data_IF_934176235784
#
_entry.id   IF_934176235784
#
_cell.length_a   1.000
_cell.length_b   1.000
_cell.length_c   1.000
_cell.angle_alpha   90.00
_cell.angle_beta   90.00
_cell.angle_gamma   90.00
#
_symmetry.space_group_name_H-M   'P 1'
#
loop_
_entity.id
_entity.type
_entity.pdbx_description
1 polymer ?
#
# COMPACT_ATOMS: atom_id res chain seq x y z
N UNK A 1 7.87 38.56 14.90
CA UNK A 1 7.54 38.09 13.59
C UNK A 1 7.02 39.68 12.96
N UNK A 2 7.31 40.48 12.27
CA UNK A 2 7.04 41.62 11.21
C UNK A 2 6.20 41.53 10.18
N UNK A 3 4.67 41.98 9.84
CA UNK A 3 4.32 42.01 8.55
C UNK A 3 3.99 43.32 8.43
N UNK A 4 4.17 43.42 6.80
CA UNK A 4 3.49 45.10 6.31
C UNK A 4 2.86 44.68 5.35
N UNK A 5 2.17 45.42 5.21
CA UNK A 5 0.90 45.37 4.72
C UNK A 5 0.79 45.99 3.21
N UNK A 6 1.08 45.57 1.94
CA UNK A 6 1.14 46.19 0.90
C UNK A 6 0.03 47.08 0.05
N UNK A 7 -1.38 46.67 0.34
CA UNK A 7 -2.04 47.20 -0.10
C UNK A 7 -3.17 46.61 0.71
N UNK A 8 -4.61 47.15 0.49
CA UNK A 8 -5.94 46.79 1.38
C UNK A 8 -5.85 45.16 1.46
N UNK A 9 -5.75 45.01 2.30
CA UNK A 9 -6.34 43.43 3.09
C UNK A 9 -7.87 43.49 3.40
N UNK A 10 -8.47 44.00 3.14
CA UNK A 10 -9.69 44.12 3.28
C UNK A 10 -10.56 44.37 1.61
N UNK A 11 -11.69 43.49 1.62
CA UNK A 11 -12.85 44.04 1.09
C UNK A 11 -13.71 45.21 1.15
N UNK A 12 -13.60 46.14 0.53
CA UNK A 12 -14.78 46.98 0.07
C UNK A 12 -16.31 46.13 0.70
N UNK A 13 -16.95 46.61 0.94
CA UNK A 13 -18.34 46.31 1.79
C UNK A 13 -18.95 46.71 1.02
N UNK A 14 -19.30 45.98 -0.41
CA UNK A 14 -20.37 46.33 -1.35
C UNK A 14 -21.30 45.28 -0.91
N UNK A 15 -22.17 45.63 -0.20
CA UNK A 15 -23.30 44.66 0.56
C UNK A 15 -24.03 44.85 -0.75
N UNK A 16 -23.94 43.55 -1.24
CA UNK A 16 -24.31 42.79 -2.12
C UNK A 16 -25.87 42.32 -1.73
N UNK A 17 -27.16 43.04 -1.59
CA UNK A 17 -28.39 42.30 -0.98
C UNK A 17 -28.69 41.32 -1.07
N UNK A 18 -28.32 40.14 -2.22
CA UNK A 18 -29.10 39.13 -2.54
C UNK A 18 -27.89 38.22 -2.08
N UNK A 19 -27.33 37.61 -1.36
CA UNK A 19 -26.93 36.68 -0.71
C UNK A 19 -26.78 36.50 0.86
N UNK A 20 -27.95 35.71 1.29
CA UNK A 20 -27.48 35.50 3.19
C UNK A 20 -26.07 34.90 3.35
N UNK A 21 -25.06 35.04 2.90
CA UNK A 21 -23.99 34.02 3.27
C UNK A 21 -23.15 35.08 3.85
N UNK A 22 -23.31 35.60 5.61
CA UNK A 22 -23.09 36.97 6.09
C UNK A 22 -21.30 35.78 6.33
N UNK A 23 -20.47 36.28 5.72
CA UNK A 23 -19.19 36.16 6.04
C UNK A 23 -18.18 37.08 6.87
N UNK A 24 -18.45 35.64 8.62
CA UNK A 24 -17.75 36.22 9.51
C UNK A 24 -16.16 36.86 9.37
N UNK A 25 -15.90 37.80 10.11
CA UNK A 25 -14.63 38.10 10.03
C UNK A 25 -14.08 37.12 10.58
N UNK A 26 -12.65 36.69 9.73
CA UNK A 26 -11.65 35.51 10.41
C UNK A 26 -10.82 36.58 10.20
N UNK A 27 -10.00 36.73 11.74
CA UNK A 27 -8.68 37.48 12.41
C UNK A 27 -7.72 36.54 11.21
N UNK A 28 -6.43 37.78 10.67
CA UNK A 28 -5.36 37.38 10.71
C UNK A 28 -4.73 36.32 11.81
N UNK A 29 -3.69 35.01 11.81
CA UNK A 29 -3.79 33.79 12.54
C UNK A 29 -2.74 33.34 12.07
N UNK A 30 -1.35 33.20 12.63
CA UNK A 30 -0.21 32.56 12.62
C UNK A 30 -0.46 31.22 13.10
N UNK A 31 -0.27 30.04 12.87
CA UNK A 31 -0.15 28.74 14.01
C UNK A 31 1.22 28.51 13.66
N UNK A 32 1.97 28.77 15.21
CA UNK A 32 3.57 27.65 14.67
C UNK A 32 3.21 26.73 15.44
N UNK A 33 3.90 25.52 14.60
CA UNK A 33 3.66 24.11 15.09
C UNK A 33 5.60 23.59 15.40
N UNK A 34 5.85 23.99 16.74
CA UNK A 34 7.15 23.05 16.73
C UNK A 34 7.27 21.86 17.68
N UNK A 35 8.27 21.67 18.22
CA UNK A 35 8.73 20.22 19.03
C UNK A 35 9.48 20.93 20.00
N UNK A 36 9.25 20.80 21.17
CA UNK A 36 9.20 21.56 22.41
C UNK A 36 10.83 20.53 23.28
N UNK A 37 10.95 21.23 24.09
CA UNK A 37 12.23 20.27 25.12
C UNK A 37 12.30 18.58 25.46
N UNK A 38 11.48 18.28 25.05
CA UNK A 38 10.56 16.80 25.66
C UNK A 38 10.56 16.06 24.38
N UNK A 39 10.19 16.61 23.23
CA UNK A 39 10.43 15.84 22.07
C UNK A 39 8.52 16.19 21.96
N UNK A 40 7.64 17.02 22.69
CA UNK A 40 6.18 16.71 22.26
C UNK A 40 5.80 17.69 21.25
N UNK A 41 4.95 17.54 20.52
CA UNK A 41 4.80 19.04 19.34
C UNK A 41 3.12 19.43 19.72
N UNK A 42 3.57 20.79 19.64
CA UNK A 42 2.92 21.91 20.50
C UNK A 42 2.84 22.72 19.40
N UNK A 43 1.61 23.27 19.05
CA UNK A 43 0.80 24.76 18.59
C UNK A 43 0.61 25.66 19.67
N UNK A 44 1.14 26.74 18.58
CA UNK A 44 0.85 28.11 19.22
C UNK A 44 0.69 29.39 18.22
N UNK A 45 -0.37 29.64 18.77
CA UNK A 45 -1.26 30.62 17.91
C UNK A 45 -0.69 32.58 18.25
N UNK A 46 -0.27 33.18 16.79
CA UNK A 46 0.42 34.51 16.86
C UNK A 46 -0.93 35.39 16.13
N UNK A 47 -1.52 36.21 16.46
CA UNK A 47 -1.58 36.78 17.72
C UNK A 47 -1.64 35.97 18.71
N UNK A 48 -1.82 35.71 20.30
CA UNK A 48 -2.37 34.55 20.95
C UNK A 48 -3.66 35.40 21.38
N UNK A 49 -5.12 35.63 20.76
CA UNK A 49 -5.98 36.27 20.85
C UNK A 49 -6.75 35.78 22.63
N UNK A 50 -6.20 35.78 23.66
CA UNK A 50 -5.99 34.96 24.87
C UNK A 50 -7.58 35.24 25.59
N UNK A 51 -7.16 37.27 25.79
CA UNK A 51 -8.27 37.28 26.72
C UNK A 51 -9.23 38.37 26.82
N UNK A 52 -8.99 39.52 25.81
CA UNK A 52 -9.57 40.90 25.63
C UNK A 52 -10.05 41.62 24.44
N UNK A 53 -10.09 41.13 23.25
CA UNK A 53 -10.88 41.32 22.34
C UNK A 53 -12.16 41.11 21.71
N UNK A 54 -13.26 41.70 22.20
CA UNK A 54 -14.56 41.70 22.17
C UNK A 54 -14.64 41.77 20.44
N UNK A 55 -13.67 42.36 20.00
CA UNK A 55 -13.58 42.02 18.17
C UNK A 55 -12.31 42.06 17.81
N UNK A 56 -12.11 41.58 16.84
CA UNK A 56 -10.74 41.42 16.48
C UNK A 56 -10.35 42.86 15.63
N UNK A 57 -8.94 43.09 16.09
CA UNK A 57 -8.69 44.01 16.02
C UNK A 57 -8.21 44.02 14.83
N UNK A 58 -8.07 44.72 13.58
CA UNK A 58 -7.67 45.12 12.19
C UNK A 58 -6.12 44.67 12.22
N UNK A 59 -5.84 44.34 11.28
CA UNK A 59 -3.91 44.56 11.01
C UNK A 59 -4.46 45.79 10.83
N UNK A 60 -3.40 47.02 11.14
CA UNK A 60 -3.41 48.69 10.63
C UNK A 60 -2.46 48.22 9.64
N UNK A 61 -2.62 49.22 8.93
CA UNK A 61 -1.80 49.41 7.69
C UNK A 61 -0.16 49.72 8.11
N UNK A 62 0.74 49.05 7.50
CA UNK A 62 1.95 49.37 8.14
C UNK A 62 3.02 48.06 9.04
N UNK A 63 3.99 48.42 9.08
CA UNK A 63 4.88 47.53 9.76
C UNK A 63 4.24 47.09 11.32
N UNK A 64 3.83 45.64 10.95
CA UNK A 64 3.20 45.43 12.83
C UNK A 64 3.86 43.91 13.29
N UNK A 65 4.22 44.11 14.34
CA UNK A 65 5.00 42.89 14.94
C UNK A 65 4.40 42.72 15.78
N UNK A 66 4.27 41.30 16.06
CA UNK A 66 4.38 40.22 16.87
C UNK A 66 5.23 39.28 17.27
N UNK A 67 4.50 38.99 19.05
CA UNK A 67 6.09 38.00 19.39
C UNK A 67 4.54 37.12 20.47
N UNK A 68 5.38 35.87 20.58
CA UNK A 68 4.37 34.95 21.64
C UNK A 68 5.14 33.80 22.46
N UNK A 69 5.56 33.76 23.56
CA UNK A 69 6.18 32.85 24.28
C UNK A 69 5.79 31.36 23.89
N UNK A 70 6.98 30.65 23.12
CA UNK A 70 7.18 28.99 23.22
C UNK A 70 7.18 28.36 24.59
N UNK A 71 5.87 28.16 25.29
CA UNK A 71 6.51 26.84 26.42
C UNK A 71 6.92 25.78 26.57
N UNK A 72 7.97 25.04 26.96
CA UNK A 72 8.83 24.04 26.56
C UNK A 72 9.96 24.20 25.55
N UNK A 73 10.19 25.41 25.25
CA UNK A 73 11.43 25.76 24.23
C UNK A 73 12.67 26.35 25.22
N UNK A 74 12.68 25.11 26.28
CA UNK A 74 14.29 26.52 27.37
C UNK A 74 15.97 26.00 26.51
N UNK A 75 15.71 24.54 26.32
CA UNK A 75 17.35 23.37 25.55
C UNK A 75 17.26 23.70 23.80
N UNK A 76 16.31 23.26 23.39
CA UNK A 76 16.16 23.07 22.27
C UNK A 76 14.68 22.98 21.63
N UNK A 77 14.79 24.03 20.06
CA UNK A 77 13.19 24.14 19.97
C UNK A 77 13.59 23.83 18.67
N UNK A 78 12.84 23.03 17.63
CA UNK A 78 12.41 22.88 16.37
C UNK A 78 11.12 23.33 15.75
N UNK A 79 11.28 24.45 14.56
CA UNK A 79 9.91 24.07 14.19
C UNK A 79 9.58 23.50 13.31
N UNK A 80 8.27 22.93 12.99
CA UNK A 80 8.01 22.28 11.87
C UNK A 80 7.16 22.76 10.85
N UNK A 81 6.76 23.48 11.13
CA UNK A 81 5.68 24.29 9.96
C UNK A 81 4.77 25.60 10.50
N UNK A 82 4.76 26.54 9.81
CA UNK A 82 3.78 27.88 9.88
C UNK A 82 2.31 28.04 9.19
N UNK A 83 1.47 27.94 10.24
CA UNK A 83 0.35 27.81 9.31
C UNK A 83 -0.40 29.46 8.78
N UNK A 84 -0.69 29.53 8.45
CA UNK A 84 -1.69 30.72 8.20
C UNK A 84 -3.08 30.75 7.74
N UNK A 85 -3.86 31.27 8.86
CA UNK A 85 -5.98 31.66 8.71
C UNK A 85 -6.06 32.91 8.49
N UNK A 86 -7.39 33.17 7.82
CA UNK A 86 -8.07 34.28 8.27
C UNK A 86 -7.88 35.72 7.85
N UNK A 87 -7.13 35.71 6.53
CA UNK A 87 -7.29 36.81 5.08
C UNK A 87 -8.78 36.20 4.50
N UNK A 88 -9.57 37.45 4.91
CA UNK A 88 -10.57 37.19 4.00
C UNK A 88 -10.39 38.50 2.62
N UNK A 89 -10.55 38.08 1.53
CA UNK A 89 -10.16 38.86 0.75
C UNK A 89 -8.90 38.87 0.07
N UNK A 90 -8.77 38.91 -1.89
CA UNK A 90 -7.37 39.28 -2.50
C UNK A 90 -6.28 40.35 -2.06
N UNK A 91 -6.35 39.73 -1.06
CA UNK A 91 -4.79 40.95 0.05
C UNK A 91 -3.67 40.41 0.13
N UNK A 92 -2.44 41.05 -0.48
CA UNK A 92 -0.98 41.40 -0.53
C UNK A 92 -0.98 41.18 0.98
N UNK A 93 0.04 40.21 1.47
CA UNK A 93 0.57 40.00 2.61
C UNK A 93 2.34 40.29 2.36
N UNK A 94 3.02 40.85 2.98
CA UNK A 94 4.41 40.61 3.13
C UNK A 94 4.97 40.67 4.24
N UNK A 95 5.43 39.22 4.54
CA UNK A 95 6.32 39.10 5.57
C UNK A 95 7.11 39.24 5.70
N UNK A 96 8.03 40.16 6.61
CA UNK A 96 9.40 40.93 6.19
C UNK A 96 10.44 40.40 7.30
N UNK A 97 9.64 39.88 8.54
CA UNK A 97 10.61 39.12 9.62
C UNK A 97 10.29 37.84 10.51
N UNK A 98 10.48 37.17 10.35
CA UNK A 98 10.13 35.55 11.16
C UNK A 98 11.24 34.67 11.76
N UNK A 99 11.00 34.86 13.03
CA UNK A 99 12.34 34.08 13.62
C UNK A 99 11.66 33.35 15.13
N UNK A 100 12.62 32.49 15.47
CA UNK A 100 11.99 31.93 16.91
C UNK A 100 13.54 32.03 17.39
N UNK A 101 13.57 32.83 18.82
CA UNK A 101 14.87 33.48 19.14
C UNK A 101 15.93 33.77 18.06
N UNK A 102 17.23 33.88 18.52
CA UNK A 102 17.88 34.20 17.40
C UNK A 102 17.99 33.84 16.24
N UNK A 103 17.34 32.74 15.85
CA UNK A 103 17.32 31.73 14.06
C UNK A 103 15.95 32.25 13.54
N UNK A 104 16.47 32.92 12.68
CA UNK A 104 15.67 33.59 11.31
C UNK A 104 14.85 32.72 10.64
N UNK A 105 13.74 32.68 9.95
CA UNK A 105 12.69 31.54 9.68
C UNK A 105 12.27 31.71 8.00
N UNK A 106 12.68 32.73 8.02
CA UNK A 106 12.93 33.65 6.66
C UNK A 106 14.27 33.19 5.55
N UNK A 107 14.11 33.18 4.79
CA UNK A 107 15.11 33.27 3.80
C UNK A 107 16.20 31.98 3.59
N UNK A 108 16.78 31.10 2.55
CA UNK A 108 17.21 30.38 2.31
C UNK A 108 18.25 29.80 3.43
N UNK A 109 18.77 30.31 4.61
CA UNK A 109 20.06 30.23 5.44
C UNK A 109 18.75 29.19 6.43
N UNK A 110 17.59 29.88 6.78
CA UNK A 110 16.26 28.94 7.78
C UNK A 110 16.21 27.28 6.81
N UNK A 111 16.16 27.08 6.13
CA UNK A 111 16.20 25.62 5.67
C UNK A 111 14.38 25.59 5.22
N UNK A 112 13.68 26.40 5.09
CA UNK A 112 11.89 26.52 5.34
C UNK A 112 11.95 27.30 3.98
N UNK A 113 10.50 26.34 3.39
CA UNK A 113 10.46 26.61 2.23
C UNK A 113 9.22 27.22 2.26
N UNK A 114 8.46 28.54 1.45
CA UNK A 114 7.57 28.79 1.30
C UNK A 114 6.42 27.96 0.44
N UNK A 115 5.69 27.25 0.98
CA UNK A 115 4.57 26.29 0.27
C UNK A 115 3.27 26.68 0.19
N UNK A 116 2.41 27.05 -0.41
CA UNK A 116 1.33 27.27 -1.41
C UNK A 116 0.22 26.52 -2.44
N UNK A 117 -0.30 26.40 -2.18
CA UNK A 117 -1.66 25.64 -3.04
C UNK A 117 -2.08 26.79 -3.99
N UNK A 118 -1.60 26.85 -5.21
CA UNK A 118 -2.14 28.10 -5.89
C UNK A 118 -3.89 28.08 -6.22
N UNK A 119 -4.72 27.49 -5.71
CA UNK A 119 -5.83 27.60 -5.34
C UNK A 119 -6.59 28.37 -4.12
N UNK A 120 -5.53 28.11 -2.98
CA UNK A 120 -5.78 28.77 -1.58
C UNK A 120 -5.00 29.45 -1.48
N UNK A 121 -3.47 29.30 -1.16
CA UNK A 121 -2.55 30.09 -1.06
C UNK A 121 -1.23 30.48 -1.57
N UNK A 122 -0.80 31.57 -2.07
CA UNK A 122 0.52 31.58 -3.14
C UNK A 122 1.42 32.70 -2.44
N UNK A 123 2.42 31.78 -2.00
CA UNK A 123 3.58 32.60 -1.08
C UNK A 123 4.74 32.49 -2.61
N UNK A 124 5.34 33.63 -2.28
CA UNK A 124 6.53 33.72 -3.11
C UNK A 124 7.25 34.16 -2.18
N UNK A 125 8.96 33.80 -2.26
CA UNK A 125 9.84 34.24 -1.75
C UNK A 125 10.41 35.89 -2.40
N UNK A 126 10.76 36.86 -1.78
CA UNK A 126 11.41 37.83 -2.80
C UNK A 126 12.18 38.12 -1.78
N UNK A 127 13.12 39.67 -1.92
CA UNK A 127 14.33 39.99 -1.67
C UNK A 127 13.60 40.88 -0.18
N UNK A 128 14.14 40.06 0.42
CA UNK A 128 13.45 40.94 2.30
C UNK A 128 12.53 40.17 2.55
N UNK A 129 11.77 38.96 2.22
CA UNK A 129 11.25 39.00 2.85
C UNK A 129 10.43 37.70 2.12
N UNK A 130 8.99 37.37 2.15
CA UNK A 130 7.91 36.35 1.80
C UNK A 130 6.47 36.93 1.57
N UNK A 131 6.30 37.17 0.18
CA UNK A 131 5.09 37.72 0.15
C UNK A 131 3.83 36.55 -0.52
N UNK A 132 2.70 36.87 0.47
CA UNK A 132 1.96 35.71 0.26
C UNK A 132 0.29 36.88 -0.31
N UNK A 133 -0.21 35.62 -1.17
CA UNK A 133 -1.32 36.55 -2.18
C UNK A 133 -2.23 35.02 -1.92
N UNK A 134 -3.19 35.46 -0.50
CA UNK A 134 -4.09 34.24 -0.05
C UNK A 134 -5.55 34.58 -1.29
N UNK A 135 -5.46 33.35 -1.44
CA UNK A 135 -6.73 33.33 -2.59
C UNK A 135 -8.51 32.50 -1.64
N UNK A 136 -8.06 31.76 -0.60
CA UNK A 136 -9.19 30.89 -0.31
C UNK A 136 -9.40 31.57 1.61
N UNK A 137 -9.99 32.12 2.34
CA UNK A 137 -9.72 32.39 3.56
C UNK A 137 -10.11 31.44 4.70
N UNK A 138 -10.62 30.50 4.09
CA UNK A 138 -10.63 28.82 5.16
C UNK A 138 -10.02 28.03 4.58
N UNK A 139 -8.97 28.27 4.16
CA UNK A 139 -8.10 27.32 3.86
C UNK A 139 -6.77 27.30 5.34
N UNK A 140 -6.30 26.04 5.75
CA UNK A 140 -5.67 25.82 6.93
C UNK A 140 -4.86 24.90 6.30
N UNK A 141 -3.61 25.49 5.41
CA UNK A 141 -2.26 25.46 4.60
C UNK A 141 -1.39 25.84 5.34
N UNK A 142 -0.08 24.96 5.53
CA UNK A 142 0.89 25.10 6.20
C UNK A 142 1.70 26.24 5.17
N UNK A 143 2.18 27.37 5.77
CA UNK A 143 2.91 28.61 4.64
C UNK A 143 4.45 28.55 4.62
N UNK A 144 5.16 27.85 5.51
CA UNK A 144 6.77 27.02 5.29
C UNK A 144 6.41 25.91 6.24
N UNK A 145 6.91 24.77 5.37
CA UNK A 145 7.28 24.10 5.89
C UNK A 145 9.01 23.22 5.43
N UNK A 146 9.81 23.08 6.17
CA UNK A 146 10.94 21.72 5.88
C UNK A 146 10.64 21.69 3.81
N UNK A 147 11.52 21.82 2.87
CA UNK A 147 11.11 20.93 1.83
C UNK A 147 11.80 19.86 1.97
N UNK A 148 11.10 19.03 1.43
CA UNK A 148 11.69 17.48 0.68
C UNK A 148 13.01 17.89 -0.29
N UNK A 149 14.07 18.23 0.25
CA UNK A 149 15.30 18.83 -0.59
C UNK A 149 15.51 17.83 -1.74
N UNK A 150 14.78 16.44 -1.48
CA UNK A 150 15.07 15.44 -2.69
C UNK A 150 13.74 14.25 -1.87
N UNK A 151 12.81 13.70 -3.10
CA UNK A 151 12.13 12.94 -3.20
C UNK A 151 12.25 11.53 -2.08
N UNK A 152 11.96 11.12 -1.07
CA UNK A 152 12.48 10.26 -0.43
C UNK A 152 12.53 8.97 -0.84
N UNK A 153 13.88 8.18 -0.05
CA UNK A 153 14.16 6.91 -0.86
C UNK A 153 13.56 5.97 0.01
N UNK A 154 13.16 4.82 -0.95
CA UNK A 154 12.03 4.22 -0.28
C UNK A 154 12.50 2.54 -0.92
N UNK A 155 12.59 1.71 -0.30
CA UNK A 155 12.95 0.21 -0.42
C UNK A 155 10.97 -0.49 -0.19
N UNK A 156 10.67 -1.36 -1.21
CA UNK A 156 9.10 -1.64 -1.58
C UNK A 156 9.52 -3.19 -1.90
N UNK A 157 8.53 -4.10 -1.71
CA UNK A 157 8.40 -5.59 -1.51
C UNK A 157 8.03 -5.44 -3.52
N UNK A 158 8.24 -7.13 -3.64
CA UNK A 158 7.72 -7.28 -4.94
C UNK A 158 6.30 -7.08 -5.47
N UNK A 159 5.80 -6.39 -5.89
CA UNK A 159 4.08 -6.89 -6.39
C UNK A 159 3.10 -5.66 -5.57
N UNK A 160 4.13 -4.83 -5.00
CA UNK A 160 3.28 -4.08 -3.74
C UNK A 160 3.10 -2.50 -5.50
N UNK A 161 1.84 -1.98 -5.36
CA UNK A 161 1.30 -1.40 -6.21
C UNK A 161 0.80 -0.10 -5.14
N UNK A 162 1.90 1.12 -6.07
CA UNK A 162 1.74 2.48 -5.32
C UNK A 162 0.64 3.29 -6.19
N UNK A 163 0.06 4.23 -5.73
CA UNK A 163 -0.22 5.11 -6.18
C UNK A 163 0.30 5.79 -6.92
N UNK A 164 0.13 7.13 -8.21
CA UNK A 164 1.03 7.61 -8.63
C UNK A 164 0.61 9.13 -8.91
N UNK A 165 1.21 10.10 -8.49
CA UNK A 165 1.23 11.75 -9.30
C UNK A 165 2.38 11.50 -10.66
N UNK A 166 1.82 11.73 -11.45
CA UNK A 166 1.91 11.70 -13.21
C UNK A 166 2.77 10.62 -13.29
N UNK A 167 4.72 10.93 -13.21
CA UNK A 167 5.45 9.48 -13.31
C UNK A 167 6.08 9.32 -11.93
N UNK A 168 5.60 10.14 -10.89
CA UNK A 168 6.44 9.74 -9.66
C UNK A 168 5.47 8.85 -8.63
N UNK A 169 6.04 7.56 -8.05
CA UNK A 169 5.30 6.46 -7.19
C UNK A 169 4.77 7.37 -5.78
N UNK A 170 3.72 7.47 -5.19
CA UNK A 170 3.08 7.98 -4.19
C UNK A 170 3.53 6.76 -2.74
N UNK A 171 3.90 7.15 -1.70
CA UNK A 171 3.70 6.79 -0.39
C UNK A 171 2.95 7.76 0.68
N UNK A 172 2.04 6.51 1.91
CA UNK A 172 1.48 7.97 2.98
C UNK A 172 2.50 7.80 3.88
N UNK A 173 3.14 9.01 3.95
CA UNK A 173 3.79 9.49 5.06
C UNK A 173 3.48 9.34 6.44
N UNK A 174 3.92 9.93 7.43
CA UNK A 174 3.58 9.40 8.85
C UNK A 174 2.85 9.86 9.58
N UNK A 175 2.13 10.92 8.59
CA UNK A 175 0.88 11.76 9.03
C UNK A 175 0.10 11.38 7.97
N UNK A 176 -0.13 10.20 7.42
CA UNK A 176 -1.42 10.02 6.53
C UNK A 176 -1.37 10.70 5.11
N UNK A 177 -0.41 11.73 4.81
CA UNK A 177 -0.42 12.18 3.39
C UNK A 177 0.32 11.94 2.27
N UNK A 178 0.12 11.87 1.13
CA UNK A 178 1.16 11.29 0.31
C UNK A 178 1.76 12.02 0.14
N UNK A 179 2.95 11.33 -0.15
CA UNK A 179 4.49 12.12 -0.79
C UNK A 179 4.99 11.72 -2.03
N UNK A 180 5.30 12.21 -2.89
CA UNK A 180 6.00 11.40 -3.77
C UNK A 180 7.48 11.27 -3.33
N UNK A 181 7.81 9.34 -3.18
CA UNK A 181 8.86 8.56 -3.63
C UNK A 181 9.89 8.25 -4.57
N UNK A 182 11.22 7.72 -4.41
CA UNK A 182 12.27 7.56 -5.41
C UNK A 182 12.73 5.92 -4.66
N UNK A 183 11.86 5.12 -5.66
CA UNK A 183 11.92 3.74 -5.27
C UNK A 183 13.46 3.41 -5.42
N UNK A 184 14.28 2.80 -4.29
CA UNK A 184 15.60 2.73 -4.92
C UNK A 184 16.22 1.52 -4.81
N UNK A 185 15.19 0.56 -4.36
CA UNK A 185 15.55 -1.23 -4.07
C UNK A 185 14.42 -1.81 -3.92
N UNK A 186 14.37 -2.79 -4.85
CA UNK A 186 13.21 -4.07 -4.13
C UNK A 186 13.99 -4.73 -3.16
N UNK A 187 12.93 -5.06 -2.09
CA UNK A 187 13.59 -6.47 -1.02
C UNK A 187 12.53 -7.37 -0.91
N UNK A 188 13.09 -8.78 -0.81
CA UNK A 188 11.77 -10.17 -0.91
C UNK A 188 10.68 -9.82 0.19
N UNK A 189 11.29 -8.99 1.05
CA UNK A 189 10.48 -8.75 2.94
C UNK A 189 10.91 -7.70 2.93
N UNK A 190 9.89 -6.90 4.00
CA UNK A 190 10.05 -6.37 5.06
C UNK A 190 9.59 -6.63 6.57
N UNK A 191 10.62 -6.65 7.32
CA UNK A 191 10.46 -6.69 8.71
C UNK A 191 8.87 -6.10 9.21
N UNK A 192 8.37 -7.54 10.02
CA UNK A 192 6.27 -6.76 10.15
C UNK A 192 5.79 -7.34 9.38
N UNK A 193 5.72 -6.00 7.91
CA UNK A 193 5.47 -6.05 6.98
C UNK A 193 5.09 -7.67 5.69
N UNK A 194 6.01 -8.64 6.01
CA UNK A 194 6.54 -9.90 5.02
C UNK A 194 6.38 -9.32 3.53
N UNK A 195 6.53 -9.87 3.10
CA UNK A 195 6.13 -9.41 1.42
C UNK A 195 5.23 -8.64 1.21
N UNK A 196 4.73 -7.56 1.58
CA UNK A 196 3.73 -6.62 1.40
C UNK A 196 4.29 -5.57 2.13
N UNK A 197 5.10 -4.82 1.35
CA UNK A 197 4.87 -3.18 2.09
C UNK A 197 6.24 -2.58 1.58
N UNK A 198 6.18 -0.96 1.70
CA UNK A 198 7.08 0.06 1.64
C UNK A 198 8.36 0.42 2.92
N UNK A 199 9.28 0.92 2.87
CA UNK A 199 9.82 0.93 3.72
C UNK A 199 10.77 2.07 3.69
N UNK A 200 10.58 3.70 4.16
CA UNK A 200 11.18 4.87 4.48
C UNK A 200 12.28 5.11 5.23
N UNK A 201 13.01 5.88 5.50
CA UNK A 201 13.88 5.97 6.36
C UNK A 201 13.00 7.38 6.81
N UNK A 202 12.38 7.35 8.29
CA UNK A 202 11.92 7.76 9.21
C UNK A 202 12.41 9.39 9.30
N UNK A 203 13.78 9.73 9.22
CA UNK A 203 14.39 11.04 9.50
C UNK A 203 14.04 12.02 7.96
N UNK A 204 13.61 11.34 7.16
CA UNK A 204 13.56 11.76 5.32
C UNK A 204 12.16 12.20 5.93
N UNK A 205 11.27 10.97 6.05
CA UNK A 205 9.53 11.22 5.50
C UNK A 205 9.28 12.04 6.69
N UNK A 206 9.94 12.29 7.99
CA UNK A 206 9.30 13.40 9.10
C UNK A 206 9.23 14.43 8.23
N UNK A 207 10.31 15.08 7.40
CA UNK A 207 10.57 16.52 7.09
C UNK A 207 9.42 16.56 5.87
N UNK A 208 8.69 17.77 6.07
CA UNK A 208 7.63 18.21 5.48
C UNK A 208 6.25 17.39 5.92
N UNK A 209 6.32 16.61 6.81
CA UNK A 209 4.81 16.10 7.44
C UNK A 209 4.28 17.08 7.90
N UNK A 210 2.89 17.39 7.92
CA UNK A 210 1.99 18.27 8.05
C UNK A 210 0.88 18.05 8.78
N UNK A 211 0.36 16.71 8.71
CA UNK A 211 -0.61 15.97 9.35
C UNK A 211 -0.45 15.57 10.93
N UNK A 212 -1.78 15.34 11.28
CA UNK A 212 -1.59 14.30 12.79
C UNK A 212 -0.98 12.93 12.38
N UNK A 213 -0.37 12.19 13.29
CA UNK A 213 -0.59 10.97 13.41
C UNK A 213 -1.64 9.96 12.96
N UNK A 214 -2.20 9.81 12.03
CA UNK A 214 -3.56 9.10 11.96
C UNK A 214 -3.76 8.13 13.13
N UNK A 215 -4.91 8.29 14.20
CA UNK A 215 -5.29 7.52 15.09
C UNK A 215 -5.09 5.81 14.74
N UNK A 216 -5.13 4.97 13.82
CA UNK A 216 -5.22 3.87 13.51
C UNK A 216 -3.69 3.05 13.25
N UNK A 217 -2.58 4.40 13.12
CA UNK A 217 -1.24 4.34 13.29
C UNK A 217 -0.74 3.05 14.03
N UNK A 218 0.11 1.85 14.02
CA UNK A 218 0.66 1.02 14.85
C UNK A 218 1.94 1.02 14.85
N UNK A 219 2.02 2.18 16.10
CA UNK A 219 3.99 1.90 16.07
C UNK A 219 4.27 0.78 16.49
N UNK A 220 5.11 0.34 16.38
CA UNK A 220 6.21 -0.89 16.58
C UNK A 220 7.64 -0.76 16.99
N UNK A 221 7.93 -1.14 18.04
CA UNK A 221 9.67 -1.27 18.52
C UNK A 221 9.92 -2.58 18.04
N UNK A 222 10.98 -2.64 17.11
CA UNK A 222 11.60 -4.04 16.70
C UNK A 222 13.21 -3.71 17.93
N UNK A 223 12.82 -4.68 18.74
CA UNK A 223 13.99 -5.10 19.34
C UNK A 223 15.13 -6.50 19.06
N UNK A 224 16.01 -6.38 19.23
CA UNK A 224 16.90 -7.53 19.70
C UNK A 224 16.44 -8.45 20.46
N UNK A 225 16.64 -9.40 20.85
CA UNK A 225 16.57 -10.40 21.61
C UNK A 225 17.40 -10.31 23.40
N UNK A 226 18.83 -10.04 22.84
CA UNK A 226 19.66 -9.56 23.74
C UNK A 226 19.91 -7.95 24.15
N UNK A 227 18.35 -7.52 23.80
CA UNK A 227 17.85 -5.97 24.76
C UNK A 227 18.46 -5.38 26.12
N UNK A 228 19.20 -4.73 26.41
CA UNK A 228 19.14 -4.43 27.78
C UNK A 228 17.97 -4.39 28.25
N UNK A 229 17.74 -5.38 29.75
CA UNK A 229 16.09 -5.01 30.36
C UNK A 229 16.43 -3.41 30.47
N UNK A 230 17.11 -2.75 31.27
CA UNK A 230 17.39 -1.09 31.53
C UNK A 230 16.72 -0.64 29.82
N UNK A 231 17.12 -0.79 28.45
CA UNK A 231 16.71 -0.24 27.70
C UNK A 231 15.00 0.20 27.79
N UNK A 232 14.92 -1.30 27.52
CA UNK A 232 13.56 -1.61 27.49
C UNK A 232 12.43 -0.84 28.91
N UNK A 233 13.03 -0.65 29.91
CA UNK A 233 12.16 -0.25 31.24
C UNK A 233 12.13 1.49 30.92
N UNK A 234 13.66 1.80 30.28
CA UNK A 234 13.18 3.21 29.64
C UNK A 234 11.91 3.62 28.93
N UNK A 235 11.91 2.65 27.50
CA UNK A 235 10.96 3.08 26.81
C UNK A 235 9.62 3.05 27.55
N UNK A 236 9.63 2.19 28.14
CA UNK A 236 7.85 2.18 29.11
C UNK A 236 7.76 3.35 30.24
N UNK A 237 8.88 3.48 30.55
CA UNK A 237 8.89 4.87 31.09
C UNK A 237 8.45 6.06 30.31
N UNK A 238 8.95 6.25 29.15
CA UNK A 238 8.05 7.11 27.94
C UNK A 238 6.92 7.21 27.72
N UNK A 239 5.78 6.06 28.23
CA UNK A 239 4.70 5.99 28.11
C UNK A 239 4.26 4.81 26.86
N UNK A 240 5.58 4.40 26.35
CA UNK A 240 5.44 3.01 25.17
C UNK A 240 4.32 2.13 25.60
N UNK A 241 2.94 1.91 25.86
CA UNK A 241 2.20 0.87 26.16
C UNK A 241 1.95 -0.55 24.98
N UNK A 242 2.01 -1.59 25.37
CA UNK A 242 2.36 -3.04 24.28
C UNK A 242 2.68 -4.17 25.13
N UNK A 243 2.86 -4.93 24.61
CA UNK A 243 2.86 -6.64 24.85
C UNK A 243 4.13 -6.63 24.14
N UNK A 244 5.86 -7.20 24.34
CA UNK A 244 6.61 -7.64 23.59
C UNK A 244 6.08 -9.22 23.11
N UNK A 245 5.46 -8.81 22.05
CA UNK A 245 5.58 -10.21 21.24
C UNK A 245 7.01 -10.83 20.46
N UNK A 246 7.30 -12.39 20.56
CA UNK A 246 8.45 -12.69 19.40
C UNK A 246 7.72 -12.79 18.52
N UNK A 247 8.22 -12.83 17.53
CA UNK A 247 8.50 -13.77 16.01
C UNK A 247 7.28 -14.67 15.96
N UNK A 248 8.48 -15.90 17.02
CA UNK A 248 8.34 -17.28 17.19
C UNK A 248 6.58 -17.31 17.89
N UNK A 249 6.24 -16.53 19.14
CA UNK A 249 4.98 -16.76 19.21
C UNK A 249 3.66 -16.04 18.82
N UNK A 250 3.95 -14.86 18.13
CA UNK A 250 3.17 -14.26 16.82
C UNK A 250 2.78 -15.17 15.78
N UNK A 251 4.09 -15.98 15.71
CA UNK A 251 3.68 -17.46 14.21
C UNK A 251 3.03 -18.41 15.00
N UNK A 252 2.85 -19.25 16.34
CA UNK A 252 2.33 -19.99 16.97
C UNK A 252 0.75 -19.51 17.21
N UNK A 253 0.69 -18.17 17.19
CA UNK A 253 -0.74 -17.61 17.21
C UNK A 253 -1.62 -17.51 16.35
N UNK A 254 -0.61 -17.31 14.86
CA UNK A 254 -1.20 -17.45 13.55
C UNK A 254 -1.45 -18.75 13.32
N UNK A 255 -0.94 -19.54 13.58
CA UNK A 255 -0.84 -21.04 13.64
C UNK A 255 -2.21 -21.49 14.28
N UNK A 256 -2.48 -21.05 15.68
CA UNK A 256 -3.30 -21.62 15.97
C UNK A 256 -4.68 -20.78 15.41
N UNK A 257 -5.43 -19.77 15.14
CA UNK A 257 -6.26 -18.71 14.50
C UNK A 257 -6.58 -19.89 13.14
N UNK A 258 -8.38 -19.46 13.70
CA UNK A 258 -9.18 -20.23 12.64
C UNK A 258 -8.77 -20.20 10.71
N UNK A 259 -8.43 -19.43 10.36
CA UNK A 259 -7.84 -19.35 9.27
C UNK A 259 -6.60 -20.47 9.19
N UNK A 260 -5.43 -20.66 9.67
CA UNK A 260 -5.03 -21.97 9.21
C UNK A 260 -5.42 -22.85 9.60
N UNK A 261 -6.51 -23.20 10.28
CA UNK A 261 -7.17 -24.18 10.17
C UNK A 261 -7.49 -24.54 8.64
N UNK A 262 -8.38 -23.31 8.16
CA UNK A 262 -9.37 -23.60 7.53
C UNK A 262 -8.59 -24.19 5.88
N UNK A 263 -7.18 -23.46 5.47
CA UNK A 263 -6.31 -23.98 5.03
C UNK A 263 -5.85 -25.45 4.68
N UNK A 264 -5.98 -26.16 5.89
CA UNK A 264 -6.13 -27.64 6.43
C UNK A 264 -7.13 -28.47 5.86
N UNK A 265 -8.27 -27.76 6.06
CA UNK A 265 -9.51 -28.38 5.07
C UNK A 265 -10.09 -28.51 4.26
N UNK A 266 -9.55 -27.22 3.33
CA UNK A 266 -9.43 -26.93 1.69
C UNK A 266 -8.32 -27.60 1.49
N UNK A 267 -7.67 -28.24 1.67
CA UNK A 267 -6.46 -29.17 1.14
C UNK A 267 -6.80 -30.40 1.21
N UNK A 268 -7.59 -31.03 2.04
CA UNK A 268 -8.43 -32.17 2.70
C UNK A 268 -9.54 -32.26 1.41
N UNK A 269 -10.25 -31.19 1.44
CA UNK A 269 -11.08 -31.13 0.24
C UNK A 269 -10.57 -31.44 -1.41
N UNK A 270 -9.47 -30.55 -1.18
CA UNK A 270 -8.56 -30.61 -2.84
C UNK A 270 -8.32 -31.68 -2.96
N UNK A 271 -7.62 -32.47 -1.56
CA UNK A 271 -7.12 -34.15 -1.61
C UNK A 271 -8.76 -34.85 -2.56
N UNK A 272 -9.45 -35.12 -1.83
CA UNK A 272 -10.40 -35.58 -2.17
C UNK A 272 -10.89 -35.51 -3.46
N UNK A 273 -11.10 -34.40 -3.84
CA UNK A 273 -11.27 -34.04 -5.48
C UNK A 273 -10.42 -34.76 -6.12
N UNK A 274 -9.31 -34.42 -6.23
CA UNK A 274 -8.05 -35.01 -6.51
C UNK A 274 -7.82 -36.50 -6.83
N UNK A 275 -8.80 -37.50 -6.02
CA UNK A 275 -9.08 -38.80 -5.72
C UNK A 275 -10.22 -39.12 -6.74
N UNK A 276 -11.09 -38.36 -6.31
CA UNK A 276 -12.24 -38.63 -7.36
C UNK A 276 -12.32 -38.30 -9.05
N UNK A 277 -11.19 -37.66 -9.09
CA UNK A 277 -10.92 -37.41 -10.73
C UNK A 277 -10.03 -38.38 -10.86
N UNK A 278 -9.00 -38.56 -10.15
CA UNK A 278 -8.18 -39.79 -10.15
C UNK A 278 -8.99 -41.44 -10.87
N UNK A 279 -10.04 -41.85 -10.20
CA UNK A 279 -10.76 -43.11 -9.62
C UNK A 279 -11.85 -42.83 -11.37
N UNK A 280 -12.05 -41.64 -11.46
CA UNK A 280 -12.95 -41.64 -13.03
C UNK A 280 -12.68 -41.47 -13.96
N UNK A 281 -11.47 -41.11 -14.33
CA UNK A 281 -9.85 -41.55 -15.49
C UNK A 281 -9.71 -42.90 -15.36
N UNK A 282 -9.55 -43.59 -14.23
CA UNK A 282 -9.50 -44.91 -14.42
C UNK A 282 -10.73 -45.70 -14.63
N UNK A 283 -11.69 -45.34 -14.07
CA UNK A 283 -13.07 -46.36 -14.61
C UNK A 283 -13.19 -45.96 -16.33
N UNK A 284 -13.40 -44.74 -16.68
CA UNK A 284 -13.27 -44.52 -18.29
C UNK A 284 -12.40 -45.39 -18.86
N UNK A 285 -11.32 -44.97 -18.51
CA UNK A 285 -10.36 -45.84 -19.11
C UNK A 285 -10.54 -47.74 -19.38
N UNK A 286 -11.02 -47.85 -18.01
CA UNK A 286 -10.88 -49.48 -18.17
C UNK A 286 -12.28 -49.62 -18.97
N UNK A 287 -13.35 -48.89 -18.97
CA UNK A 287 -14.64 -49.41 -19.99
C UNK A 287 -14.46 -49.45 -21.21
N UNK A 288 -13.52 -48.15 -21.73
CA UNK A 288 -12.90 -48.46 -23.28
C UNK A 288 -12.14 -49.35 -23.50
N UNK A 289 -11.44 -49.92 -22.50
CA UNK A 289 -10.66 -51.33 -23.00
C UNK A 289 -11.47 -52.39 -23.54
N UNK A 290 -12.58 -52.56 -23.81
CA UNK A 290 -13.00 -53.65 -24.46
C UNK A 290 -13.50 -53.17 -25.93
N UNK A 291 -14.01 -52.08 -26.31
CA UNK A 291 -14.22 -51.14 -27.91
C UNK A 291 -12.22 -51.35 -28.21
N UNK A 292 -11.65 -50.28 -27.74
CA UNK A 292 -10.16 -50.20 -27.82
C UNK A 292 -9.16 -52.23 -28.58
N UNK A 293 -9.54 -53.00 -27.95
CA UNK A 293 -9.12 -54.41 -28.12
C UNK A 293 -9.98 -55.11 -29.40
N UNK A 294 -10.85 -54.55 -29.45
CA UNK A 294 -11.70 -55.05 -31.15
C UNK A 294 -11.58 -54.10 -31.94
N UNK A 295 -11.38 -52.65 -31.90
CA UNK A 295 -10.61 -52.21 -32.88
C UNK A 295 -8.90 -52.82 -33.15
N UNK A 296 -7.80 -52.70 -32.07
CA UNK A 296 -5.98 -53.13 -32.20
C UNK A 296 -6.48 -54.27 -33.22
N UNK A 297 -7.21 -55.31 -32.75
CA UNK A 297 -7.87 -56.92 -33.13
C UNK A 297 -8.00 -56.22 -34.60
N UNK A 298 -9.03 -55.64 -35.26
CA UNK A 298 -9.34 -55.44 -36.66
C UNK A 298 -8.16 -54.64 -37.22
N UNK A 299 -7.09 -54.10 -36.82
CA UNK A 299 -6.64 -53.11 -37.50
C UNK A 299 -4.99 -54.35 -37.51
N UNK A 300 -4.73 -55.28 -36.59
CA UNK A 300 -3.96 -56.42 -36.89
C UNK A 300 -4.24 -57.32 -37.80
N UNK A 301 -5.73 -57.88 -38.21
CA UNK A 301 -6.24 -57.88 -39.13
C UNK A 301 -6.19 -57.59 -40.73
N UNK A 302 -5.96 -56.12 -40.51
CA UNK A 302 -5.81 -55.17 -41.58
C UNK A 302 -3.95 -54.90 -41.95
N UNK A 303 -3.20 -55.81 -41.45
CA UNK A 303 -2.04 -55.82 -41.81
C UNK A 303 -1.40 -54.59 -40.57
N UNK A 304 -1.47 -53.62 -39.51
CA UNK A 304 -0.94 -53.15 -39.25
C UNK A 304 -0.67 -53.10 -38.17
N UNK A 305 1.06 -53.20 -38.10
CA UNK A 305 1.93 -53.39 -36.99
C UNK A 305 1.66 -52.95 -35.78
N UNK A 306 1.95 -53.53 -34.71
CA UNK A 306 2.22 -53.28 -32.91
C UNK A 306 2.75 -52.31 -33.03
N UNK A 307 4.18 -51.99 -33.66
CA UNK A 307 4.70 -50.58 -33.08
C UNK A 307 3.63 -49.21 -34.04
N UNK A 308 3.17 -48.99 -34.93
CA UNK A 308 2.70 -47.98 -35.51
C UNK A 308 0.97 -47.96 -34.61
N UNK A 309 0.07 -48.65 -34.10
CA UNK A 309 -0.92 -48.77 -33.05
C UNK A 309 -0.32 -48.17 -32.41
N UNK A 310 1.05 -48.75 -31.40
CA UNK A 310 1.41 -48.33 -30.27
C UNK A 310 1.87 -46.56 -30.43
N UNK A 311 2.03 -46.00 -31.48
CA UNK A 311 2.50 -44.61 -32.10
C UNK A 311 0.93 -43.93 -31.87
N UNK A 312 0.36 -44.45 -32.64
CA UNK A 312 -1.11 -44.06 -32.72
C UNK A 312 -1.79 -43.82 -31.01
N UNK A 313 -1.93 -44.81 -30.42
CA UNK A 313 -1.97 -44.53 -29.01
C UNK A 313 -1.63 -43.20 -28.03
N UNK A 314 0.07 -43.29 -28.49
CA UNK A 314 0.93 -42.49 -27.77
C UNK A 314 0.80 -40.74 -28.14
N UNK A 315 -0.23 -40.49 -29.59
CA UNK A 315 -0.48 -39.10 -29.85
C UNK A 315 -1.57 -39.41 -29.20
N UNK A 316 -2.83 -40.00 -29.11
CA UNK A 316 -3.94 -39.39 -28.60
C UNK A 316 -3.50 -39.24 -26.96
N UNK A 317 -2.75 -40.42 -26.02
CA UNK A 317 -2.62 -40.43 -25.10
C UNK A 317 -1.63 -38.47 -24.33
N UNK A 318 -0.81 -38.11 -25.64
CA UNK A 318 -0.46 -37.15 -25.62
C UNK A 318 -1.03 -35.88 -26.16
N UNK A 319 -2.42 -35.68 -26.53
CA UNK A 319 -3.39 -34.67 -27.14
C UNK A 319 -4.22 -34.96 -25.79
N UNK A 320 -4.82 -36.15 -25.43
CA UNK A 320 -5.40 -35.75 -24.15
C UNK A 320 -4.69 -35.40 -23.16
N UNK A 321 -3.18 -35.59 -22.76
CA UNK A 321 -2.94 -35.07 -21.26
C UNK A 321 -2.71 -33.70 -21.58
N UNK A 322 -2.19 -33.13 -22.89
CA UNK A 322 -1.98 -31.72 -22.88
C UNK A 322 -3.84 -30.75 -23.03
N UNK A 323 -4.54 -31.74 -23.90
CA UNK A 323 -5.96 -31.18 -23.31
C UNK A 323 -6.09 -30.69 -21.47
N UNK A 324 -6.03 -31.68 -20.76
CA UNK A 324 -6.28 -32.01 -19.57
C UNK A 324 -4.98 -30.91 -18.55
N UNK A 325 -4.21 -30.63 -19.08
CA UNK A 325 -2.95 -29.77 -18.73
C UNK A 325 -3.80 -28.36 -18.85
N UNK A 326 -3.72 -27.56 -20.40
CA UNK A 326 -4.20 -26.66 -20.44
C UNK A 326 -5.62 -26.36 -20.04
N UNK A 327 -7.00 -27.66 -20.22
CA UNK A 327 -8.05 -26.97 -19.16
C UNK A 327 -7.69 -26.68 -17.86
N UNK A 328 -6.96 -27.25 -17.09
CA UNK A 328 -6.72 -27.52 -15.50
C UNK A 328 -6.38 -26.19 -15.35
N UNK A 329 -5.22 -26.01 -16.17
CA UNK A 329 -4.43 -24.81 -15.54
C UNK A 329 -5.22 -23.54 -16.18
N UNK A 330 -5.83 -23.25 -17.27
CA UNK A 330 -7.29 -22.11 -17.64
C UNK A 330 -8.10 -22.64 -15.87
N UNK A 331 -8.38 -23.50 -15.67
CA UNK A 331 -9.66 -23.68 -14.34
C UNK A 331 -8.95 -23.05 -13.21
N UNK A 332 -7.60 -23.36 -12.77
CA UNK A 332 -7.28 -23.33 -11.77
C UNK A 332 -6.40 -21.85 -11.84
N UNK A 333 -6.46 -21.01 -12.78
CA UNK A 333 -5.63 -19.83 -12.69
C UNK A 333 -7.22 -18.91 -12.61
N UNK A 334 -8.55 -19.16 -13.69
CA UNK A 334 -9.67 -18.10 -13.47
C UNK A 334 -10.22 -18.59 -12.22
N UNK A 335 -10.05 -19.96 -11.84
CA UNK A 335 -10.75 -19.62 -10.04
C UNK A 335 -10.18 -19.31 -9.06
N UNK A 336 -8.71 -19.31 -8.49
CA UNK A 336 -8.16 -18.26 -8.21
C UNK A 336 -8.01 -16.92 -8.42
N UNK A 337 -8.15 -16.61 -9.69
CA UNK A 337 -8.73 -15.03 -9.81
C UNK A 337 -9.87 -14.93 -9.35
N UNK A 338 -10.75 -15.77 -9.39
CA UNK A 338 -12.08 -15.53 -9.05
C UNK A 338 -12.07 -15.18 -7.23
N UNK A 339 -11.67 -16.08 -6.83
CA UNK A 339 -11.35 -16.04 -5.16
C UNK A 339 -10.45 -15.06 -4.76
N UNK A 340 -9.33 -14.89 -5.09
CA UNK A 340 -9.10 -13.38 -4.70
C UNK A 340 -9.72 -12.25 -5.20
N UNK A 341 -10.17 -12.05 -6.13
CA UNK A 341 -11.31 -10.69 -6.48
C UNK A 341 -12.39 -10.36 -5.53
N UNK A 342 -12.92 -11.96 -4.95
CA UNK A 342 -14.18 -12.10 -4.04
C UNK A 342 -13.92 -11.89 -2.42
N UNK A 343 -12.46 -12.22 -2.56
CA UNK A 343 -11.82 -12.24 -0.84
C UNK A 343 -11.87 -10.74 -0.59
N UNK A 344 -11.55 -10.38 0.36
CA UNK A 344 -10.78 -8.91 0.91
C UNK A 344 -10.34 -10.04 1.89
N UNK A 345 -8.68 -10.90 1.49
CA UNK A 345 -7.74 -11.36 2.06
C UNK A 345 -7.39 -10.35 3.18
N UNK A 346 -7.16 -8.76 3.08
CA UNK A 346 -6.85 -7.58 3.98
C UNK A 346 -7.74 -6.85 3.72
N UNK A 347 -8.57 -6.22 4.70
CA UNK A 347 -9.20 -4.70 4.70
C UNK A 347 -7.62 -3.56 5.14
N UNK A 348 -7.50 -3.18 3.50
CA UNK A 348 -5.95 -2.23 3.65
C UNK A 348 -6.45 -0.87 4.37
N UNK A 349 -7.82 -0.59 5.20
CA UNK A 349 -8.04 0.93 5.46
C UNK A 349 -7.57 2.09 4.74
N UNK A 350 -7.86 3.63 4.81
CA UNK A 350 -8.03 4.41 4.03
C UNK A 350 -6.97 4.50 3.48
N UNK A 351 -5.68 3.98 4.36
CA UNK A 351 -4.09 3.77 3.99
C UNK A 351 -3.55 3.04 3.77
N UNK A 352 -4.36 1.80 3.92
CA UNK A 352 -3.66 0.35 3.47
C UNK A 352 -2.76 -0.01 1.18
N UNK A 353 -2.17 -0.25 1.53
CA UNK A 353 -1.28 -0.40 0.22
C UNK A 353 -1.78 -1.68 -0.34
N UNK A 354 -2.25 -1.85 -1.24
CA UNK A 354 -2.63 -2.78 -2.30
C UNK A 354 -2.36 -3.70 -3.31
N UNK A 355 -1.92 -4.91 -2.87
CA UNK A 355 -1.51 -5.68 -3.34
C UNK A 355 -2.19 -6.98 -4.37
N UNK A 356 -1.60 -6.69 -5.39
CA UNK A 356 -1.80 -7.40 -6.89
C UNK A 356 -1.33 -8.80 -5.96
N UNK A 357 -2.49 -9.67 -5.56
CA UNK A 357 -2.03 -10.85 -5.49
C UNK A 357 -2.48 -11.78 -6.35
N UNK A 358 -1.33 -12.37 -7.45
CA UNK A 358 -1.53 -13.39 -8.55
C UNK A 358 -1.27 -14.88 -8.25
N UNK A 359 -1.79 -15.68 -9.26
CA UNK A 359 -1.44 -17.19 -8.65
C UNK A 359 0.38 -17.41 -8.35
N UNK A 360 0.96 -17.99 -8.19
CA UNK A 360 1.94 -18.21 -8.52
C UNK A 360 1.94 -19.34 -10.19
N UNK A 361 2.90 -18.55 -11.24
CA UNK A 361 2.77 -19.29 -12.34
C UNK A 361 3.78 -20.37 -12.66
N UNK A 362 4.60 -20.76 -11.80
CA UNK A 362 4.91 -21.87 -11.77
C UNK A 362 3.97 -23.25 -10.87
N UNK A 363 4.04 -22.84 -10.14
CA UNK A 363 2.85 -23.44 -9.59
C UNK A 363 1.68 -24.36 -10.24
N UNK A 364 1.03 -22.73 -10.40
CA UNK A 364 0.16 -23.49 -11.58
C UNK A 364 0.13 -24.27 -12.84
N UNK A 365 1.70 -23.94 -13.44
CA UNK A 365 2.16 -24.70 -14.32
C UNK A 365 2.68 -26.23 -13.88
N UNK A 366 3.11 -26.33 -13.07
CA UNK A 366 3.37 -27.68 -12.44
C UNK A 366 2.79 -28.40 -12.16
N UNK A 367 0.98 -28.21 -11.66
CA UNK A 367 0.49 -28.82 -11.31
C UNK A 367 -0.31 -28.93 -12.37
N UNK A 368 -0.50 -28.18 -13.59
CA UNK A 368 -1.55 -28.50 -14.54
C UNK A 368 -0.44 -29.76 -15.27
N UNK A 369 0.80 -29.45 -15.44
CA UNK A 369 1.54 -30.36 -16.19
C UNK A 369 1.47 -31.77 -15.48
N UNK A 370 1.74 -32.19 -14.09
CA UNK A 370 1.25 -33.20 -13.33
C UNK A 370 0.14 -33.75 -13.65
N UNK A 371 -0.90 -33.26 -13.85
CA UNK A 371 -2.41 -33.87 -14.23
C UNK A 371 -2.49 -34.08 -15.39
N UNK A 372 -1.84 -33.52 -16.32
CA UNK A 372 -1.68 -33.69 -17.36
C UNK A 372 -0.71 -35.05 -18.12
N UNK A 373 0.62 -34.66 -17.59
CA UNK A 373 1.14 -36.21 -17.32
C UNK A 373 0.50 -37.94 -16.72
N UNK A 374 -0.04 -37.46 -15.44
CA UNK A 374 -0.90 -38.53 -14.96
C UNK A 374 -2.16 -38.89 -16.15
N UNK A 375 -2.66 -37.78 -16.44
CA UNK A 375 -3.86 -38.91 -17.51
C UNK A 375 -3.14 -39.16 -18.72
N UNK A 376 -2.27 -38.97 -19.09
CA UNK A 376 -1.38 -39.26 -20.59
C UNK A 376 -0.50 -40.63 -19.97
N UNK A 377 -0.05 -40.98 -18.80
CA UNK A 377 0.48 -42.06 -18.51
C UNK A 377 -0.70 -43.23 -18.09
N UNK A 378 -1.55 -42.82 -17.50
CA UNK A 378 -2.84 -43.85 -17.47
C UNK A 378 -3.98 -43.97 -18.61
N UNK A 379 -3.17 -43.73 -19.51
CA UNK A 379 -4.25 -43.73 -20.98
C UNK A 379 -3.24 -45.08 -21.57
N UNK A 380 -1.94 -44.02 -21.57
CA UNK A 380 -0.87 -45.17 -22.44
C UNK A 380 -0.52 -46.06 -21.83
N UNK A 381 -0.10 -46.45 -20.20
CA UNK A 381 -0.41 -47.93 -19.86
C UNK A 381 -1.29 -48.78 -20.11
N UNK A 382 -2.53 -48.01 -19.91
CA UNK A 382 -3.61 -49.13 -20.32
C UNK A 382 -3.88 -49.59 -21.65
N UNK A 383 -3.66 -48.59 -22.77
CA UNK A 383 -3.77 -49.00 -23.80
C UNK A 383 -2.58 -50.08 -24.30
N UNK A 384 -0.80 -49.45 -24.30
CA UNK A 384 0.06 -50.53 -24.31
C UNK A 384 -0.10 -52.16 -23.64
N UNK A 385 -1.15 -52.23 -22.76
CA UNK A 385 -1.07 -53.38 -22.13
C UNK A 385 -1.75 -54.17 -23.28
N UNK A 386 -2.96 -53.51 -23.60
CA UNK A 386 -4.00 -54.53 -24.60
C UNK A 386 -3.31 -54.22 -25.97
N UNK A 387 -2.95 -53.53 -26.42
CA UNK A 387 -2.24 -53.72 -27.60
C UNK A 387 -0.85 -54.86 -28.03
N UNK A 388 -0.47 -55.68 -26.51
CA UNK A 388 0.35 -56.40 -26.40
C UNK A 388 -0.04 -57.66 -26.31
N UNK A 389 -1.84 -57.97 -24.99
CA UNK A 389 -2.31 -59.27 -25.36
C UNK A 389 -3.44 -59.27 -26.02
N UNK A 390 -4.00 -58.79 -26.90
CA UNK A 390 -5.05 -58.73 -27.97
C UNK A 390 -4.37 -60.11 -28.90
N UNK A 391 -4.88 -61.12 -28.55
CA UNK A 391 -5.14 -61.84 -29.87
C UNK A 391 -6.01 -61.72 -31.10
N UNK A 392 -5.31 -62.08 -32.07
CA UNK A 392 -6.47 -62.26 -33.54
C UNK A 392 -7.78 -63.32 -33.34
N UNK A 393 -7.45 -64.01 -32.59
CA UNK A 393 -8.22 -65.05 -31.85
C UNK A 393 -9.56 -64.63 -31.26
N UNK A 394 -9.58 -63.33 -30.63
CA UNK A 394 -11.05 -62.89 -30.28
C UNK A 394 -11.86 -62.57 -31.24
N UNK A 395 -11.92 -62.22 -32.27
CA UNK A 395 -12.58 -62.03 -32.91
C UNK A 395 -13.25 -63.16 -33.52
N UNK A 396 -13.25 -64.43 -33.48
CA UNK A 396 -13.76 -66.03 -33.71
C UNK A 396 -14.82 -66.04 -32.57
N UNK A 397 -14.45 -65.65 -31.22
CA UNK A 397 -15.49 -66.24 -30.00
C UNK A 397 -16.50 -65.00 -29.81
N UNK A 398 -16.49 -63.73 -30.84
CA UNK A 398 -17.66 -62.61 -30.17
C UNK A 398 -18.81 -62.66 -31.16
N UNK A 399 -18.88 -63.91 -32.22
CA UNK A 399 -19.55 -64.17 -33.36
C UNK A 399 -20.26 -65.53 -32.64
N UNK A 400 -20.17 -65.85 -31.46
CA UNK A 400 -21.29 -67.08 -30.50
C UNK A 400 -22.09 -66.13 -29.10
#
# INVERSE_FOLDING_TARGET
MTAESVDHAWPRREINTNSDLDYGFVPLQFTLNYVDDSGDSQLVDVPKNAEKAERPSPVARGLVGYSVPLPGCTRACAVVSVDVRGLTGFGRLRVTELSVGDRPLLGAASGLTPVGDKRTVHAVSSDGGLDLELRDPFSTHPLLVWPHETDPAALVTPGLRLEKSGRQPLAYGIDGRALPVRITGQVPALPLLGRGGLLLDLGTALRGARGQIPADTISVVVARADTPAIVLAKLRATGATGTSQTVAQTLDRIERTGTAKGTRLYLLIALFALLIAAVSVVAATVEQRRERRTEAAALRVAGVGVGEIARGYRGEAQALGLSVAVASGMAVWIGCRALLAALPLVDPGEFGLVFEVTPDVGVVTGLSAAAGLFVALVVFGSFRRIGRSSPPRLLREGDR
#
